data_IF_844944689255
#
_entry.id   IF_844944689255
#
_cell.length_a   1.000
_cell.length_b   1.000
_cell.length_c   1.000
_cell.angle_alpha   90.00
_cell.angle_beta   90.00
_cell.angle_gamma   90.00
#
_symmetry.space_group_name_H-M   'P 1'
#
loop_
_entity.id
_entity.type
_entity.pdbx_description
1 polymer ?
#
# COMPACT_ATOMS: atom_id res chain seq x y z
N UNK A 1 8.07 -2.86 13.68
CA UNK A 1 7.17 -2.06 13.39
C UNK A 1 7.37 -2.24 12.02
N UNK A 2 5.74 -2.33 11.10
CA UNK A 2 4.98 -2.31 9.96
C UNK A 2 5.03 -1.02 9.99
N UNK A 3 5.03 -0.54 8.83
CA UNK A 3 4.31 0.91 8.18
C UNK A 3 3.56 0.58 7.34
N UNK A 4 2.51 1.35 6.69
CA UNK A 4 1.83 1.56 5.26
C UNK A 4 2.54 3.00 5.06
N UNK A 5 2.39 2.57 3.82
CA UNK A 5 2.82 3.96 2.65
C UNK A 5 1.93 3.92 1.62
N UNK A 6 1.12 4.85 1.41
CA UNK A 6 0.27 5.43 0.06
C UNK A 6 0.81 6.28 -0.73
N UNK A 7 1.19 5.93 -2.31
CA UNK A 7 2.05 6.77 -2.70
C UNK A 7 0.46 7.11 -3.98
N UNK A 8 -0.47 8.71 -3.92
CA UNK A 8 -1.21 8.69 -4.77
C UNK A 8 -0.82 9.95 -5.75
N UNK A 9 -1.13 9.61 -6.82
CA UNK A 9 -0.37 10.64 -8.14
C UNK A 9 -1.66 10.43 -8.99
N UNK A 10 -1.48 11.27 -9.86
CA UNK A 10 -2.99 11.91 -11.30
C UNK A 10 -2.45 10.76 -12.12
N UNK A 11 -1.75 9.58 -12.05
CA UNK A 11 -2.36 8.43 -13.51
C UNK A 11 -2.06 7.03 -12.38
N UNK A 12 -1.22 6.90 -11.56
CA UNK A 12 -0.69 5.78 -11.01
C UNK A 12 -0.78 6.12 -9.42
N UNK A 13 -1.44 4.58 -8.89
CA UNK A 13 -1.03 5.16 -7.05
C UNK A 13 -0.70 3.57 -6.45
N UNK A 14 -0.26 3.66 -5.48
CA UNK A 14 0.66 2.49 -4.55
C UNK A 14 0.61 2.56 -3.33
N UNK A 15 0.04 0.84 -2.92
CA UNK A 15 0.25 1.04 -1.06
C UNK A 15 1.19 -0.30 -1.23
N UNK A 16 2.01 0.34 0.05
CA UNK A 16 3.11 -0.30 -0.05
C UNK A 16 3.62 -0.88 1.29
N UNK A 17 4.06 -1.74 1.70
CA UNK A 17 4.18 -2.67 3.31
C UNK A 17 5.97 -1.74 3.91
N UNK A 18 6.25 -1.50 4.69
CA UNK A 18 7.40 -2.01 5.31
C UNK A 18 7.56 -2.30 6.05
N UNK A 19 8.83 -2.98 6.67
CA UNK A 19 9.03 -3.23 8.16
C UNK A 19 10.41 -2.46 8.55
N UNK A 20 10.16 -1.78 9.66
CA UNK A 20 11.22 -0.94 10.59
C UNK A 20 11.99 -1.55 11.37
N UNK A 21 12.98 -1.71 11.85
CA UNK A 21 13.90 -1.86 12.92
C UNK A 21 15.22 -1.33 12.68
N UNK A 22 15.04 -0.06 13.66
CA UNK A 22 15.94 0.25 14.28
C UNK A 22 15.83 1.63 13.20
N UNK A 23 17.49 1.94 12.23
CA UNK A 23 17.20 2.63 11.34
C UNK A 23 17.32 1.62 9.60
N UNK A 24 17.16 0.64 9.99
CA UNK A 24 16.78 0.26 8.48
C UNK A 24 15.25 0.05 8.08
N UNK A 25 15.23 0.01 6.66
CA UNK A 25 13.61 0.19 6.47
C UNK A 25 13.71 -1.12 5.23
N UNK A 26 13.21 -1.59 5.57
CA UNK A 26 12.74 -2.81 4.17
C UNK A 26 11.33 -2.80 3.70
N UNK A 27 11.33 -2.87 2.56
CA UNK A 27 10.08 -2.82 1.63
C UNK A 27 9.89 -4.23 1.52
N UNK A 28 8.62 -4.64 1.79
CA UNK A 28 8.12 -6.06 2.14
C UNK A 28 7.15 -6.13 0.54
N UNK A 29 6.12 -5.56 0.49
CA UNK A 29 5.25 -5.21 -0.41
C UNK A 29 5.10 -4.27 -0.96
N UNK A 30 4.22 -3.84 -2.56
CA UNK A 30 4.08 -2.69 -3.22
C UNK A 30 2.96 -3.75 -4.43
N UNK A 31 1.75 -3.32 -4.30
CA UNK A 31 0.46 -3.02 -4.61
C UNK A 31 0.45 -1.57 -5.88
N UNK A 32 0.53 -1.51 -6.94
CA UNK A 32 0.38 -1.02 -7.58
C UNK A 32 -0.72 -0.74 -8.69
N UNK A 33 -1.20 0.14 -8.84
CA UNK A 33 -2.18 -0.02 -10.10
C UNK A 33 -3.05 1.55 -10.43
N UNK A 34 -3.18 1.65 -11.38
CA UNK A 34 -3.67 2.87 -12.15
C UNK A 34 -4.71 3.78 -11.48
N UNK A 35 -4.66 5.19 -11.71
CA UNK A 35 -5.40 5.78 -11.08
C UNK A 35 -6.79 6.11 -12.05
N UNK A 36 -7.91 5.39 -11.61
CA UNK A 36 -9.12 5.50 -12.54
C UNK A 36 -9.88 6.92 -11.58
N UNK A 37 -10.89 7.10 -12.81
CA UNK A 37 -11.40 8.82 -12.78
C UNK A 37 -12.10 8.75 -11.07
N UNK A 38 -12.74 7.43 -10.76
CA UNK A 38 -13.58 7.87 -9.45
C UNK A 38 -12.15 7.61 -8.17
N UNK A 39 -12.10 8.72 -7.56
CA UNK A 39 -11.32 8.33 -6.44
C UNK A 39 -11.77 7.48 -5.81
N UNK A 40 -13.13 7.21 -5.24
CA UNK A 40 -14.17 6.71 -3.74
C UNK A 40 -13.78 4.61 -4.31
N UNK A 41 -13.50 4.78 -5.82
CA UNK A 41 -13.01 3.36 -6.15
C UNK A 41 -11.68 2.85 -5.77
N UNK A 42 -11.37 3.89 -6.09
CA UNK A 42 -9.24 3.76 -6.14
C UNK A 42 -9.25 3.53 -4.59
N UNK A 43 -9.50 3.95 -3.84
CA UNK A 43 -9.53 4.36 -2.48
C UNK A 43 -9.98 3.10 -1.87
N UNK A 44 -10.83 2.56 -1.93
CA UNK A 44 -11.50 1.22 -1.80
C UNK A 44 -10.62 -0.16 -2.05
N UNK A 45 -10.42 0.15 -3.64
CA UNK A 45 -9.30 -0.87 -3.92
C UNK A 45 -8.05 -0.87 -3.49
N UNK A 46 -7.37 0.40 -2.99
CA UNK A 46 -6.19 0.47 -2.14
C UNK A 46 -6.52 -0.12 -0.76
N UNK A 47 -7.28 -0.03 -0.06
CA UNK A 47 -7.80 -0.84 1.26
C UNK A 47 -7.89 -1.75 1.18
N UNK A 48 -8.77 -2.81 0.08
CA UNK A 48 -8.98 -3.55 0.13
C UNK A 48 -7.35 -4.67 0.20
N UNK A 49 -6.43 -3.80 -0.57
CA UNK A 49 -5.58 -4.77 -1.00
C UNK A 49 -4.13 -4.37 0.15
N UNK A 50 -4.51 -3.36 0.95
CA UNK A 50 -3.94 -3.13 1.64
C UNK A 50 -4.17 -3.99 3.29
N UNK A 51 -5.71 -4.35 2.97
CA UNK A 51 -5.68 -5.73 4.16
C UNK A 51 -5.17 -7.05 3.52
N UNK A 52 -5.27 -7.46 2.61
CA UNK A 52 -4.79 -8.55 1.68
C UNK A 52 -2.90 -8.90 2.22
N UNK A 53 -2.32 -7.36 2.19
CA UNK A 53 -0.84 -7.74 2.16
C UNK A 53 -0.79 -7.85 3.78
N UNK A 54 -1.88 -7.14 5.05
CA UNK A 54 -1.55 -7.32 6.37
C UNK A 54 -1.88 -9.04 6.52
N UNK A 55 -3.03 -9.70 5.97
CA UNK A 55 -3.35 -10.97 6.10
C UNK A 55 -2.32 -11.75 5.65
N UNK A 56 -1.20 -11.37 4.63
CA UNK A 56 -0.10 -11.74 4.34
C UNK A 56 1.07 -12.32 5.06
N UNK A 57 1.34 -11.27 5.79
CA UNK A 57 2.36 -11.00 6.71
C UNK A 57 2.02 -11.08 8.14
N UNK A 58 0.66 -11.74 8.78
CA UNK A 58 0.26 -11.99 9.45
C UNK A 58 -0.34 -10.76 10.37
N UNK A 59 -0.38 -9.77 10.02
CA UNK A 59 -0.89 -8.67 11.04
C UNK A 59 -2.43 -8.22 11.15
#
# INVERSE_FOLDING_TARGET
MYLYGFDIGGTKCAVILAKMEGDQVDFLERYEMKTLGDWKKVLDELSENALMIAKKYGL
#
